data_IF_815843853553
#
_entry.id   IF_815843853553
#
_cell.length_a   1.000
_cell.length_b   1.000
_cell.length_c   1.000
_cell.angle_alpha   90.00
_cell.angle_beta   90.00
_cell.angle_gamma   90.00
#
_symmetry.space_group_name_H-M   'P 1'
#
loop_
_entity.id
_entity.type
_entity.pdbx_description
1 polymer ?
#
# COMPACT_ATOMS: atom_id res chain seq x y z
N UNK A 1 11.14 -7.12 -29.64
CA UNK A 1 11.46 -8.94 -29.63
C UNK A 1 10.43 -10.41 -29.21
N UNK A 2 10.16 -10.79 -29.99
CA UNK A 2 9.60 -12.20 -29.49
C UNK A 2 10.53 -13.05 -28.82
N UNK A 3 10.00 -14.02 -27.60
CA UNK A 3 10.71 -14.73 -27.13
C UNK A 3 11.17 -15.78 -27.60
N UNK A 4 12.41 -16.35 -27.46
CA UNK A 4 12.79 -18.07 -28.60
C UNK A 4 12.18 -18.91 -28.17
N UNK A 5 11.73 -19.44 -29.22
CA UNK A 5 11.41 -20.99 -28.75
C UNK A 5 12.02 -22.05 -28.17
N UNK A 6 13.55 -21.29 -28.34
CA UNK A 6 14.42 -22.64 -27.19
C UNK A 6 14.40 -22.19 -25.67
N UNK A 7 14.21 -20.85 -25.59
CA UNK A 7 14.11 -20.63 -24.38
C UNK A 7 12.83 -21.52 -23.16
N UNK A 8 13.44 -21.61 -22.17
CA UNK A 8 12.34 -22.29 -20.98
C UNK A 8 12.28 -21.36 -20.00
N UNK A 9 11.12 -21.23 -19.49
CA UNK A 9 11.26 -20.47 -17.99
C UNK A 9 12.19 -20.74 -16.64
N UNK A 10 13.28 -20.82 -15.90
CA UNK A 10 13.24 -20.95 -14.86
C UNK A 10 12.83 -21.38 -14.01
N UNK A 11 12.94 -22.13 -12.93
CA UNK A 11 11.77 -21.96 -12.00
C UNK A 11 11.94 -20.78 -10.65
N UNK A 12 11.36 -20.34 -10.87
CA UNK A 12 11.51 -18.86 -10.22
C UNK A 12 10.70 -18.85 -8.77
N UNK A 13 10.70 -18.45 -7.98
CA UNK A 13 9.82 -18.46 -6.75
C UNK A 13 8.50 -17.32 -6.62
N UNK A 14 7.70 -17.03 -6.35
CA UNK A 14 6.46 -15.98 -6.97
C UNK A 14 7.11 -15.40 -5.87
N UNK A 15 6.70 -13.89 -5.87
CA UNK A 15 7.05 -12.96 -5.44
C UNK A 15 5.63 -12.64 -4.39
N UNK A 16 5.52 -12.48 -2.93
CA UNK A 16 4.39 -12.95 -2.06
C UNK A 16 4.20 -11.63 -1.76
N UNK A 17 4.98 -10.55 -1.65
CA UNK A 17 5.05 -9.28 -0.75
C UNK A 17 5.94 -9.28 0.73
N UNK A 18 6.39 -10.38 0.78
CA UNK A 18 7.13 -10.90 2.23
C UNK A 18 8.67 -10.82 2.17
N UNK A 19 9.07 -11.01 0.32
CA UNK A 19 10.93 -10.86 0.60
C UNK A 19 11.12 -9.03 -0.09
N UNK A 20 12.39 -8.99 0.20
CA UNK A 20 12.60 -7.77 -0.35
C UNK A 20 12.86 -7.75 -1.94
N UNK A 21 11.77 -6.50 -2.68
CA UNK A 21 11.83 -6.43 -3.90
C UNK A 21 12.99 -6.06 -4.48
N UNK A 22 14.02 -5.59 -3.93
CA UNK A 22 15.14 -5.63 -4.53
C UNK A 22 16.22 -6.92 -4.89
N UNK A 23 15.38 -8.10 -3.85
CA UNK A 23 16.34 -9.51 -3.56
C UNK A 23 15.59 -10.05 -4.63
N UNK A 24 14.24 -9.86 -4.77
CA UNK A 24 13.64 -10.52 -6.35
C UNK A 24 14.20 -10.45 -7.30
N UNK A 25 14.00 -8.90 -7.57
CA UNK A 25 14.53 -8.41 -8.93
C UNK A 25 16.18 -9.18 -9.32
N UNK A 26 17.55 -9.16 -8.44
CA UNK A 26 17.81 -9.93 -8.55
C UNK A 26 18.16 -11.30 -8.66
N UNK A 27 17.37 -12.01 -7.93
CA UNK A 27 17.20 -13.18 -8.05
C UNK A 27 16.63 -13.75 -9.36
N UNK A 28 15.77 -13.30 -10.19
CA UNK A 28 15.10 -13.22 -11.48
C UNK A 28 16.08 -12.74 -12.20
N UNK A 29 16.29 -11.64 -12.70
CA UNK A 29 17.57 -10.90 -13.33
C UNK A 29 18.53 -12.15 -13.40
N UNK A 30 19.50 -12.65 -12.77
CA UNK A 30 20.59 -13.43 -12.60
C UNK A 30 20.29 -14.99 -13.27
N UNK A 31 18.75 -15.28 -13.13
CA UNK A 31 18.51 -16.54 -13.66
C UNK A 31 18.18 -16.94 -15.23
N UNK A 32 17.57 -15.64 -15.56
CA UNK A 32 17.22 -15.35 -17.13
C UNK A 32 18.59 -14.68 -17.80
N UNK A 33 19.53 -14.26 -17.15
CA UNK A 33 20.76 -13.99 -17.53
C UNK A 33 21.87 -15.18 -17.61
N UNK A 34 21.53 -16.37 -16.87
CA UNK A 34 22.24 -17.20 -16.75
C UNK A 34 22.40 -18.75 -17.84
N UNK A 35 21.37 -17.88 -18.95
CA UNK A 35 21.02 -18.43 -20.11
C UNK A 35 21.83 -18.32 -21.19
N UNK A 36 22.14 -19.26 -22.54
CA UNK A 36 22.81 -18.49 -23.57
C UNK A 36 22.23 -17.64 -24.89
N UNK A 37 21.84 -16.27 -24.21
CA UNK A 37 20.85 -15.54 -24.44
C UNK A 37 21.44 -13.88 -25.30
N UNK A 38 21.70 -13.28 -26.30
CA UNK A 38 22.15 -12.08 -26.18
C UNK A 38 21.34 -11.10 -25.53
N UNK A 39 21.41 -9.72 -25.83
CA UNK A 39 21.38 -8.55 -24.67
C UNK A 39 19.93 -8.30 -25.23
N UNK A 40 19.34 -8.09 -26.21
CA UNK A 40 18.04 -8.02 -27.23
C UNK A 40 17.04 -9.20 -26.11
N UNK A 41 17.56 -10.16 -26.42
CA UNK A 41 16.74 -11.75 -25.72
C UNK A 41 16.36 -11.24 -23.99
N UNK A 42 17.61 -10.71 -23.70
CA UNK A 42 17.64 -10.64 -21.99
C UNK A 42 16.41 -9.66 -21.64
N UNK A 43 16.34 -8.87 -22.37
CA UNK A 43 15.84 -7.45 -22.46
C UNK A 43 14.30 -7.77 -22.77
N UNK A 44 13.93 -8.58 -23.59
CA UNK A 44 12.53 -9.17 -24.27
C UNK A 44 12.00 -10.29 -22.88
N UNK A 45 12.67 -10.89 -22.84
CA UNK A 45 12.40 -12.06 -21.66
C UNK A 45 12.62 -11.10 -20.40
N UNK A 46 12.94 -10.65 -20.26
CA UNK A 46 13.33 -9.69 -18.41
C UNK A 46 11.93 -9.13 -18.52
N UNK A 47 11.26 -8.13 -19.56
CA UNK A 47 9.83 -7.53 -19.52
C UNK A 47 8.75 -8.32 -19.79
N UNK A 48 8.90 -9.39 -20.74
CA UNK A 48 7.48 -10.30 -20.77
C UNK A 48 7.34 -11.15 -19.86
N UNK A 49 7.87 -12.27 -19.04
CA UNK A 49 8.19 -12.87 -18.05
C UNK A 49 7.59 -12.38 -16.84
N UNK A 50 8.11 -10.81 -16.62
CA UNK A 50 8.02 -10.90 -14.95
C UNK A 50 6.63 -11.16 -14.36
N UNK A 51 5.71 -10.23 -15.21
CA UNK A 51 4.71 -11.09 -14.25
C UNK A 51 4.57 -12.57 -13.91
N UNK A 52 4.96 -13.31 -14.50
CA UNK A 52 4.92 -14.73 -14.12
C UNK A 52 5.27 -14.84 -12.88
N UNK A 53 6.37 -14.09 -12.58
CA UNK A 53 7.07 -14.20 -11.05
C UNK A 53 6.31 -13.72 -10.00
N UNK A 54 5.03 -12.65 -10.31
CA UNK A 54 4.57 -12.40 -9.29
C UNK A 54 3.18 -12.97 -8.67
N UNK A 55 3.27 -13.00 -7.44
CA UNK A 55 1.31 -13.70 -7.11
C UNK A 55 0.21 -12.91 -7.27
N UNK A 56 -0.97 -13.14 -7.34
CA UNK A 56 -2.07 -12.74 -8.28
C UNK A 56 -2.04 -11.38 -8.10
N UNK A 57 -1.58 -11.04 -6.67
CA UNK A 57 -2.40 -9.19 -5.94
C UNK A 57 -1.29 -8.53 -6.73
N UNK A 58 0.24 -9.12 -6.76
CA UNK A 58 0.87 -8.00 -7.65
C UNK A 58 1.29 -8.05 -9.09
N UNK A 59 0.38 -8.86 -9.73
CA UNK A 59 -0.03 -8.88 -11.31
C UNK A 59 -1.01 -7.47 -11.18
N UNK A 60 -1.63 -7.28 -10.16
CA UNK A 60 -2.80 -6.35 -10.70
C UNK A 60 -2.81 -5.00 -10.76
N UNK A 61 -1.35 -4.73 -9.80
CA UNK A 61 0.10 -3.70 -10.33
C UNK A 61 0.37 -3.66 -11.19
N UNK A 62 0.70 -4.41 -11.68
CA UNK A 62 1.41 -4.94 -13.30
C UNK A 62 0.24 -4.40 -14.30
N UNK A 63 -0.82 -4.68 -14.65
CA UNK A 63 -1.36 -4.42 -15.30
C UNK A 63 -2.01 -2.89 -15.24
N UNK A 64 -2.29 -2.20 -13.93
CA UNK A 64 -2.37 -0.97 -14.05
C UNK A 64 -1.36 0.17 -14.27
N UNK A 65 0.00 -0.40 -15.02
CA UNK A 65 0.76 0.61 -15.41
C UNK A 65 0.45 1.48 -16.38
N UNK A 66 0.85 2.90 -16.91
CA UNK A 66 -0.11 3.47 -17.65
C UNK A 66 0.49 2.60 -19.24
N UNK A 67 0.07 2.53 -20.23
CA UNK A 67 0.21 1.89 -21.56
C UNK A 67 1.34 2.79 -21.84
N UNK A 68 2.10 1.95 -22.48
CA UNK A 68 3.93 2.32 -22.99
C UNK A 68 4.33 3.72 -21.89
N UNK A 69 4.70 3.25 -20.62
CA UNK A 69 5.39 3.34 -19.27
C UNK A 69 6.51 2.99 -19.14
N UNK A 70 6.31 1.50 -20.12
CA UNK A 70 7.70 0.88 -19.16
C UNK A 70 8.77 0.95 -20.87
N UNK A 71 9.48 1.21 -20.81
CA UNK A 71 10.44 1.44 -21.95
C UNK A 71 11.83 -0.08 -22.07
N UNK A 72 11.60 -0.46 -20.86
CA UNK A 72 12.79 -0.82 -20.19
C UNK A 72 12.97 -1.97 -19.05
N UNK A 73 13.27 -3.00 -18.65
CA UNK A 73 13.78 -3.87 -17.79
C UNK A 73 13.68 -2.63 -16.50
N UNK A 74 14.32 -1.99 -16.40
CA UNK A 74 15.26 -0.86 -15.65
C UNK A 74 14.21 -0.25 -15.21
N UNK A 75 13.32 0.06 -15.95
CA UNK A 75 12.61 1.19 -15.85
C UNK A 75 11.25 -0.03 -14.70
N UNK A 76 10.76 -0.74 -15.53
CA UNK A 76 9.64 -1.99 -14.85
C UNK A 76 10.10 -2.12 -13.33
N UNK A 77 11.81 -2.71 -13.06
CA UNK A 77 12.00 -2.72 -11.81
C UNK A 77 12.10 -1.84 -10.51
N UNK A 78 12.57 -0.32 -11.28
CA UNK A 78 12.24 0.63 -10.57
C UNK A 78 11.08 1.10 -10.05
N UNK A 79 9.92 0.88 -10.94
CA UNK A 79 8.30 0.84 -11.04
C UNK A 79 8.27 0.02 -9.71
N UNK A 80 8.52 -1.21 -9.72
CA UNK A 80 8.04 -1.84 -8.83
C UNK A 80 8.59 -1.75 -7.79
N UNK A 81 9.75 -1.56 -7.42
CA UNK A 81 10.47 -1.49 -5.89
C UNK A 81 9.66 0.07 -5.50
N UNK A 82 9.12 0.83 -5.88
CA UNK A 82 8.55 2.12 -5.66
C UNK A 82 7.50 1.47 -5.24
N UNK A 83 6.29 0.61 -5.94
CA UNK A 83 5.44 0.55 -5.83
C UNK A 83 5.20 0.01 -4.19
N UNK A 84 6.28 -1.47 -4.50
CA UNK A 84 6.32 -1.85 -3.14
C UNK A 84 6.37 -1.00 -1.86
N UNK A 85 7.57 -0.17 -1.79
CA UNK A 85 7.69 0.13 -0.83
C UNK A 85 6.36 1.49 -0.53
N UNK A 86 5.80 2.01 -1.18
CA UNK A 86 5.05 2.65 -1.03
C UNK A 86 3.73 1.97 -0.73
N UNK A 87 3.17 0.64 -0.96
CA UNK A 87 2.41 -0.18 -0.21
C UNK A 87 2.52 -0.21 1.34
N UNK A 88 3.67 -0.96 1.61
CA UNK A 88 4.53 -0.82 2.91
C UNK A 88 4.48 0.31 3.73
N UNK A 89 4.79 1.11 3.05
CA UNK A 89 4.83 2.66 4.02
C UNK A 89 2.85 2.89 4.23
N UNK A 90 1.74 2.32 3.13
CA UNK A 90 0.75 2.68 3.33
C UNK A 90 0.29 1.82 4.49
N UNK A 91 0.54 0.56 4.22
CA UNK A 91 0.18 -0.48 5.47
C UNK A 91 0.46 0.04 6.73
N UNK A 92 1.82 0.54 6.98
CA UNK A 92 2.20 0.86 7.97
C UNK A 92 1.63 2.03 8.79
N UNK A 93 1.40 3.32 7.67
CA UNK A 93 0.29 4.58 8.27
C UNK A 93 -0.51 4.06 9.04
N UNK A 94 -1.52 3.07 7.87
CA UNK A 94 -3.22 2.44 7.95
C UNK A 94 -2.82 1.60 9.73
N UNK A 95 -1.91 1.30 9.74
CA UNK A 95 -2.02 0.51 11.05
C UNK A 95 -1.60 1.49 11.91
N UNK A 96 -0.68 2.53 11.95
CA UNK A 96 -0.51 3.58 12.74
C UNK A 96 -1.69 4.43 13.24
N UNK A 97 -2.59 4.64 12.11
CA UNK A 97 -3.84 5.68 12.49
C UNK A 97 -4.96 4.75 13.19
N UNK A 98 -5.04 3.31 12.82
CA UNK A 98 -6.07 2.69 13.56
C UNK A 98 -5.18 2.49 15.04
N UNK A 99 -3.98 2.78 15.61
CA UNK A 99 -3.91 2.91 17.01
C UNK A 99 -3.72 4.45 17.68
N UNK A 100 -3.88 5.31 16.92
CA UNK A 100 -3.83 6.64 17.58
C UNK A 100 -4.94 6.99 18.57
N UNK A 101 -4.52 7.08 19.49
CA UNK A 101 -5.37 7.28 20.81
C UNK A 101 -5.08 8.78 21.30
N UNK A 102 -6.32 9.73 21.62
CA UNK A 102 -6.23 10.87 22.36
C UNK A 102 -5.67 10.79 23.94
N UNK A 103 -4.43 11.46 23.69
CA UNK A 103 -4.13 11.61 25.04
C UNK A 103 -4.71 11.98 26.31
N UNK A 104 -4.33 11.75 27.89
CA UNK A 104 -5.15 12.40 28.67
C UNK A 104 -4.50 14.04 28.94
N UNK A 105 -4.50 14.58 28.19
CA UNK A 105 -3.74 15.93 28.56
C UNK A 105 -4.50 16.42 26.87
N UNK A 106 -4.77 15.76 25.96
CA UNK A 106 -5.36 16.08 24.80
C UNK A 106 -6.83 16.51 24.55
N UNK A 107 -7.02 17.96 23.75
CA UNK A 107 -8.82 18.03 23.43
C UNK A 107 -9.49 17.49 22.61
N UNK A 108 -10.52 17.28 22.41
CA UNK A 108 -11.09 16.41 21.23
C UNK A 108 -10.78 17.07 19.92
N UNK A 109 -10.53 18.05 20.14
CA UNK A 109 -10.34 19.15 18.61
C UNK A 109 -9.11 19.25 18.35
N UNK A 110 -7.97 19.09 19.40
CA UNK A 110 -6.56 18.62 18.97
C UNK A 110 -6.43 16.98 18.55
N UNK A 111 -7.47 16.35 18.94
CA UNK A 111 -6.93 14.95 18.51
C UNK A 111 -7.53 14.98 17.18
N UNK A 112 -9.06 15.08 17.23
CA UNK A 112 -9.45 15.62 15.98
C UNK A 112 -8.36 16.02 14.86
N UNK A 113 -7.31 17.40 14.42
CA UNK A 113 -6.78 17.75 13.78
C UNK A 113 -5.60 16.54 13.53
N UNK A 114 -5.44 16.13 14.34
CA UNK A 114 -4.51 14.71 14.31
C UNK A 114 -4.89 14.09 13.71
N UNK A 115 -5.49 13.42 14.09
CA UNK A 115 -6.41 12.00 12.82
C UNK A 115 -6.82 11.90 12.05
N UNK A 116 -7.10 13.53 11.96
CA UNK A 116 -7.44 14.26 10.03
C UNK A 116 -6.17 14.15 9.47
N UNK A 117 -5.10 14.75 10.00
CA UNK A 117 -3.99 14.83 9.55
C UNK A 117 -3.05 13.50 9.09
N UNK A 118 -2.97 12.81 9.62
CA UNK A 118 -2.94 10.92 9.41
C UNK A 118 -3.76 10.80 8.44
N UNK A 119 -4.96 10.53 8.52
CA UNK A 119 -6.16 10.01 7.59
C UNK A 119 -5.25 10.68 6.22
N UNK A 120 -5.43 11.95 6.02
CA UNK A 120 -5.15 12.62 4.83
C UNK A 120 -3.70 11.80 4.05
N UNK A 121 -3.06 11.65 4.61
CA UNK A 121 -1.69 11.15 4.38
C UNK A 121 -2.20 9.46 3.88
N UNK A 122 -3.11 9.13 3.80
CA UNK A 122 -3.68 7.42 3.52
C UNK A 122 -3.81 7.93 2.12
N UNK A 123 -3.83 6.63 1.56
CA UNK A 123 -4.89 6.06 0.14
C UNK A 123 -6.61 6.37 0.95
N UNK A 124 -7.72 6.72 -0.18
CA UNK A 124 -9.12 6.27 -0.28
C UNK A 124 -8.99 5.22 1.09
N UNK A 125 -9.85 5.61 2.41
CA UNK A 125 -10.26 4.27 3.00
C UNK A 125 -11.49 4.25 3.16
N UNK A 126 -12.62 3.11 3.73
CA UNK A 126 -14.55 3.75 3.15
C UNK A 126 -14.24 4.54 4.92
N UNK A 127 -15.21 4.89 5.06
CA UNK A 127 -15.77 6.00 5.61
C UNK A 127 -16.35 5.31 7.39
N UNK A 128 -17.02 4.61 6.98
CA UNK A 128 -17.14 3.48 8.75
C UNK A 128 -15.64 2.92 9.29
N UNK A 129 -14.99 2.60 8.74
CA UNK A 129 -13.28 2.17 9.42
C UNK A 129 -12.58 3.50 9.92
N UNK A 130 -12.66 4.41 8.98
CA UNK A 130 -12.38 6.07 9.76
C UNK A 130 -13.08 6.30 11.07
N UNK A 131 -14.33 6.71 10.95
CA UNK A 131 -15.22 6.77 12.09
C UNK A 131 -15.29 5.74 13.14
N UNK A 132 -14.77 4.47 12.72
CA UNK A 132 -14.73 3.43 14.18
C UNK A 132 -13.15 3.56 14.80
N UNK A 133 -12.35 3.80 13.69
CA UNK A 133 -11.11 3.92 14.35
C UNK A 133 -11.18 5.27 15.73
N UNK A 134 -11.86 6.30 14.80
CA UNK A 134 -11.47 7.99 15.35
C UNK A 134 -12.53 7.53 16.61
N UNK A 135 -13.43 6.72 16.84
CA UNK A 135 -14.23 5.90 18.14
C UNK A 135 -13.58 5.21 19.12
N UNK A 136 -12.55 4.34 19.01
CA UNK A 136 -11.92 3.74 19.26
C UNK A 136 -10.43 4.26 19.89
N UNK A 137 -10.02 5.68 18.90
CA UNK A 137 -9.00 6.86 19.44
C UNK A 137 -9.40 7.40 20.42
N UNK A 138 -10.98 7.67 20.84
CA UNK A 138 -11.61 9.04 21.99
C UNK A 138 -11.18 8.15 23.52
N UNK A 139 -10.47 9.00 24.01
CA UNK A 139 -10.36 9.09 25.31
C UNK A 139 -11.25 9.94 26.16
N UNK A 140 -12.66 8.82 26.77
CA UNK A 140 -13.39 9.53 27.48
C UNK A 140 -12.88 9.80 28.92
N UNK A 141 -11.67 9.41 29.19
CA UNK A 141 -11.09 9.94 30.70
C UNK A 141 -10.19 11.31 30.40
N UNK A 142 -9.69 11.90 29.35
CA UNK A 142 -9.28 13.35 28.94
C UNK A 142 -9.60 14.35 29.30
N UNK A 143 -11.28 14.01 28.87
CA UNK A 143 -12.05 15.59 29.46
C UNK A 143 -13.68 14.87 29.43
N UNK A 144 -14.75 15.81 29.90
CA UNK A 144 -16.43 15.75 29.88
C UNK A 144 -16.60 15.55 28.43
N UNK A 145 -15.72 16.77 27.89
CA UNK A 145 -16.25 16.73 25.94
C UNK A 145 -15.77 15.60 25.12
N UNK A 146 -14.75 15.00 25.45
CA UNK A 146 -14.67 13.86 24.97
C UNK A 146 -15.62 12.44 25.35
N UNK A 147 -15.88 12.48 26.08
CA UNK A 147 -16.99 11.42 26.96
C UNK A 147 -18.18 11.19 26.47
N UNK A 148 -18.81 12.94 26.52
CA UNK A 148 -19.79 13.57 25.90
C UNK A 148 -19.80 13.43 24.44
N UNK A 149 -18.67 13.48 23.50
CA UNK A 149 -19.08 13.29 21.97
C UNK A 149 -18.82 11.70 22.15
N UNK A 150 -18.18 10.90 22.28
CA UNK A 150 -18.09 9.51 22.24
C UNK A 150 -19.49 8.75 22.48
N UNK A 151 -20.19 9.63 23.43
CA UNK A 151 -21.74 9.11 23.54
C UNK A 151 -22.34 9.52 22.77
N UNK A 152 -22.34 10.57 21.97
CA UNK A 152 -23.34 11.40 20.76
C UNK A 152 -23.02 10.85 19.61
N UNK A 153 -21.28 10.22 19.51
CA UNK A 153 -21.25 8.95 18.16
C UNK A 153 -22.03 8.11 18.78
N UNK A 154 -22.05 7.45 19.58
CA UNK A 154 -22.90 5.77 20.00
C UNK A 154 -24.42 6.16 19.82
N UNK A 155 -25.01 7.07 20.30
CA UNK A 155 -26.27 7.57 20.24
C UNK A 155 -27.20 8.05 18.72
N UNK A 156 -26.02 8.53 18.08
CA UNK A 156 -26.29 8.94 16.34
C UNK A 156 -24.62 8.81 15.68
N UNK A 157 -25.00 7.89 15.10
CA UNK A 157 -24.00 7.03 15.02
C UNK A 157 -23.59 8.03 13.49
N UNK A 158 -22.34 8.49 12.69
CA UNK A 158 -22.00 8.93 11.93
C UNK A 158 -21.57 8.26 10.45
N UNK A 159 -21.95 8.44 9.36
CA UNK A 159 -21.85 7.36 8.64
C UNK A 159 -20.78 7.76 7.58
N UNK A 160 -20.28 9.29 8.00
CA UNK A 160 -19.11 9.52 6.67
C UNK A 160 -18.08 10.10 8.10
N UNK A 161 -16.67 10.62 7.78
CA UNK A 161 -15.85 11.44 8.14
C UNK A 161 -16.36 12.90 8.54
N UNK A 162 -17.55 13.10 7.08
CA UNK A 162 -17.93 14.35 7.22
C UNK A 162 -18.78 14.75 8.25
N UNK A 163 -19.86 14.12 8.61
CA UNK A 163 -20.52 14.08 9.53
C UNK A 163 -20.22 13.99 10.86
N UNK A 164 -18.88 13.51 11.40
CA UNK A 164 -18.46 13.11 12.29
C UNK A 164 -17.65 14.69 12.82
N UNK A 165 -17.15 15.24 11.51
CA UNK A 165 -16.07 16.39 11.75
C UNK A 165 -16.95 17.51 11.79
N UNK A 166 -18.36 17.27 11.64
CA UNK A 166 -19.32 18.79 11.53
C UNK A 166 -19.41 18.69 12.93
N UNK A 167 -19.95 18.16 14.13
CA UNK A 167 -19.91 17.74 15.44
C UNK A 167 -18.91 18.08 16.55
N UNK A 168 -17.68 19.12 15.64
CA UNK A 168 -16.93 19.40 16.72
C UNK A 168 -17.39 20.98 16.30
#
# INVERSE_FOLDING_TARGET
MPIPKKFRMPEISKYNGTTDPNEHITSYTCRIKGNDLNNDEIESILLKTFGETLSKGDMIWLHNLAPDSIDSFAILADAFVKARARAIKVAARKLNVFKTKQRDDEMPREFMSQFQMERMELPPVFDDLVVQDFMQGLNERSSIASRQLKQNLIEYPAVTWLDMHNRY
#
